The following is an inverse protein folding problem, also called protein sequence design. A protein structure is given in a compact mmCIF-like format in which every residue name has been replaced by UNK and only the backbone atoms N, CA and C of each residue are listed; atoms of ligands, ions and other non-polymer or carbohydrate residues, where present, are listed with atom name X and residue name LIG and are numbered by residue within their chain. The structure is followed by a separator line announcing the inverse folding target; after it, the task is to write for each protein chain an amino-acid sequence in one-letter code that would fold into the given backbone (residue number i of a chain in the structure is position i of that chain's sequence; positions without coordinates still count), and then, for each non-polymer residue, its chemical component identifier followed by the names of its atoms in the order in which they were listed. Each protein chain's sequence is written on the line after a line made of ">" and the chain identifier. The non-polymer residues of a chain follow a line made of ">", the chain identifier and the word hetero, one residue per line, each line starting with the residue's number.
data_IF_560290378346
#
_entry.id   IF_560290378346
#
_cell.length_a   1.000
_cell.length_b   1.000
_cell.length_c   1.000
_cell.angle_alpha   90.00
_cell.angle_beta   90.00
_cell.angle_gamma   90.00
#
_symmetry.space_group_name_H-M   'P 1'
#
loop_
_entity.id
_entity.type
_entity.pdbx_description
1 polymer ?
#
# COMPACT_ATOMS: atom_id res chain seq x y z
N UNK A 1 20.17 -32.47 57.48
CA UNK A 1 18.73 -32.21 57.21
C UNK A 1 18.15 -31.07 57.43
N UNK A 2 17.57 -30.75 56.34
CA UNK A 2 16.62 -29.14 56.17
C UNK A 2 17.62 -27.83 56.41
N UNK A 3 17.00 -26.74 55.42
CA UNK A 3 18.03 -25.39 55.54
C UNK A 3 18.57 -25.31 53.94
N UNK A 4 18.82 -25.87 52.90
CA UNK A 4 19.67 -25.13 52.07
C UNK A 4 18.95 -25.33 50.48
N UNK A 5 17.76 -26.15 50.38
CA UNK A 5 17.19 -26.15 49.84
C UNK A 5 15.66 -26.06 48.88
N UNK A 6 15.93 -23.94 49.25
CA UNK A 6 14.84 -23.11 49.10
C UNK A 6 14.98 -22.08 48.35
N UNK A 7 15.96 -21.94 47.63
CA UNK A 7 15.83 -20.83 47.09
C UNK A 7 16.74 -20.62 45.21
N UNK A 8 16.00 -22.01 44.44
CA UNK A 8 16.41 -22.11 42.95
C UNK A 8 14.59 -21.83 42.50
N UNK A 9 13.90 -21.28 43.14
CA UNK A 9 12.08 -21.22 42.84
C UNK A 9 11.93 -19.49 42.31
N UNK A 10 12.56 -18.55 41.75
CA UNK A 10 12.01 -16.90 40.92
C UNK A 10 13.01 -16.50 39.88
N UNK A 11 13.43 -17.74 38.86
CA UNK A 11 13.74 -17.63 37.38
C UNK A 11 12.73 -17.57 36.72
N UNK A 12 11.68 -16.74 36.85
CA UNK A 12 10.51 -16.81 36.17
C UNK A 12 11.23 -15.94 35.06
N UNK A 13 11.32 -16.28 34.27
CA UNK A 13 11.71 -15.59 32.99
C UNK A 13 10.66 -14.80 32.43
N UNK A 14 10.47 -13.57 32.59
CA UNK A 14 9.93 -12.25 32.17
C UNK A 14 9.71 -12.86 30.67
N UNK A 15 9.12 -13.39 29.87
CA UNK A 15 8.63 -13.78 28.67
C UNK A 15 8.02 -12.35 28.03
N UNK A 16 8.86 -11.38 27.95
CA UNK A 16 8.51 -10.01 27.37
C UNK A 16 7.69 -10.77 26.15
N UNK A 17 6.44 -10.87 26.34
CA UNK A 17 5.24 -10.74 25.12
C UNK A 17 5.92 -9.94 24.02
N UNK A 18 6.76 -10.09 22.80
CA UNK A 18 6.94 -9.32 21.95
C UNK A 18 5.03 -8.86 21.17
N UNK A 19 4.82 -7.73 21.36
CA UNK A 19 3.88 -7.30 20.70
C UNK A 19 3.86 -7.47 19.09
N UNK A 20 3.23 -8.07 18.48
CA UNK A 20 3.23 -8.82 17.19
C UNK A 20 2.31 -7.33 16.35
N UNK A 21 3.34 -7.11 15.67
CA UNK A 21 2.95 -6.02 14.76
C UNK A 21 2.93 -5.98 13.15
N UNK A 22 1.38 -5.54 12.70
CA UNK A 22 1.56 -5.48 11.05
C UNK A 22 2.53 -4.64 10.50
N UNK A 23 3.18 -4.76 9.02
CA UNK A 23 3.94 -4.08 8.81
C UNK A 23 3.68 -3.51 7.03
N UNK A 24 3.29 -2.83 6.66
CA UNK A 24 3.56 -2.45 5.14
C UNK A 24 4.85 -2.37 4.72
N UNK A 25 4.88 -2.92 3.30
CA UNK A 25 6.14 -2.53 2.39
C UNK A 25 5.43 -2.22 0.84
N UNK A 26 5.40 -1.44 0.41
CA UNK A 26 4.99 -0.74 -0.83
C UNK A 26 6.31 -1.49 -1.79
N UNK A 27 6.33 -2.14 -2.59
CA UNK A 27 7.38 -2.33 -3.99
C UNK A 27 7.99 -0.41 -4.34
N UNK A 28 6.51 0.45 -4.27
CA UNK A 28 6.82 1.43 -5.14
C UNK A 28 5.92 2.03 -4.35
N UNK A 29 6.17 3.51 -4.04
CA UNK A 29 5.47 4.24 -3.38
C UNK A 29 4.47 5.48 -4.37
N UNK A 30 5.46 5.37 -5.89
CA UNK A 30 5.00 6.22 -6.34
C UNK A 30 4.72 5.58 -8.09
N UNK A 31 3.74 5.77 -8.75
CA UNK A 31 3.43 4.81 -9.89
C UNK A 31 3.61 6.15 -10.94
N UNK A 32 4.39 5.62 -11.95
CA UNK A 32 4.29 7.00 -13.39
C UNK A 32 3.27 6.21 -14.54
N UNK A 33 2.36 6.96 -14.68
CA UNK A 33 1.28 6.50 -15.87
C UNK A 33 2.33 6.87 -17.46
N UNK A 34 3.68 7.24 -17.07
CA UNK A 34 4.25 8.30 -18.22
C UNK A 34 3.17 9.16 -19.02
N UNK A 35 3.17 9.32 -20.61
CA UNK A 35 2.21 10.10 -21.51
C UNK A 35 1.34 8.86 -21.92
N UNK A 36 0.28 9.45 -21.53
CA UNK A 36 -1.54 8.15 -22.17
C UNK A 36 -2.25 9.21 -22.87
N UNK A 37 -3.22 8.55 -23.54
CA UNK A 37 -4.14 9.15 -24.27
C UNK A 37 -5.02 9.50 -23.54
N UNK A 38 -5.88 10.19 -24.10
CA UNK A 38 -7.61 10.64 -23.73
C UNK A 38 -8.15 9.66 -24.23
N UNK A 39 -9.04 8.95 -22.79
CA UNK A 39 -9.88 8.13 -22.83
C UNK A 39 -9.25 6.59 -22.51
N UNK A 40 -8.14 6.38 -22.65
CA UNK A 40 -7.43 5.34 -21.90
C UNK A 40 -7.84 4.61 -20.63
N UNK A 41 -7.71 3.26 -20.78
CA UNK A 41 -8.01 2.23 -19.65
C UNK A 41 -7.50 3.19 -18.34
N UNK A 42 -6.53 3.91 -17.86
CA UNK A 42 -5.65 3.96 -16.80
C UNK A 42 -5.93 3.81 -15.59
N UNK A 43 -5.58 2.41 -15.47
CA UNK A 43 -5.48 1.24 -14.73
C UNK A 43 -3.92 1.55 -14.22
N UNK A 44 -3.57 1.09 -12.75
CA UNK A 44 -2.38 1.27 -12.25
C UNK A 44 -2.26 0.54 -10.83
N UNK A 45 -0.95 -0.38 -10.64
CA UNK A 45 -1.59 -0.96 -9.47
C UNK A 45 -0.27 -0.91 -8.79
N UNK A 46 -0.30 -0.95 -7.72
CA UNK A 46 0.28 -0.60 -5.92
C UNK A 46 0.69 -2.07 -5.92
N UNK A 47 2.08 -2.75 -5.70
CA UNK A 47 2.13 -4.40 -5.08
C UNK A 47 2.99 -3.62 -3.73
N UNK A 48 2.31 -4.71 -2.86
CA UNK A 48 2.56 -4.51 -1.56
C UNK A 48 2.94 -6.03 -0.39
N UNK A 49 3.75 -6.14 -0.01
CA UNK A 49 4.26 -6.85 1.01
C UNK A 49 4.15 -6.54 3.06
N UNK A 50 3.39 -7.70 3.38
CA UNK A 50 3.14 -7.88 4.61
C UNK A 50 4.51 -8.27 5.40
N UNK A 51 5.28 -7.41 5.54
CA UNK A 51 6.51 -7.33 6.35
C UNK A 51 6.91 -7.58 7.55
N UNK A 52 5.41 -7.44 8.50
CA UNK A 52 5.18 -7.70 10.13
C UNK A 52 5.12 -8.65 10.22
N UNK A 53 5.00 -9.27 11.52
CA UNK A 53 4.63 -10.28 11.88
C UNK A 53 3.28 -10.86 12.17
N UNK A 54 2.19 -9.94 12.69
CA UNK A 54 0.92 -9.91 12.50
C UNK A 54 -0.32 -9.71 11.01
N UNK A 55 -0.64 -10.51 10.95
CA UNK A 55 -1.96 -10.26 9.56
C UNK A 55 -2.10 -8.37 9.49
N UNK A 56 -1.53 -8.64 8.52
CA UNK A 56 -2.29 -6.84 7.83
C UNK A 56 -3.66 -6.62 7.35
N UNK A 57 -4.28 -5.93 7.82
CA UNK A 57 -5.63 -5.79 7.48
C UNK A 57 -5.63 -3.95 7.03
N UNK A 58 -6.14 -4.09 5.47
CA UNK A 58 -6.41 -2.61 4.52
C UNK A 58 -7.83 -2.19 4.56
N UNK A 59 -7.97 -1.23 5.98
CA UNK A 59 -9.38 -0.73 6.41
C UNK A 59 -9.59 0.03 5.29
N UNK A 60 -9.60 1.25 4.44
CA UNK A 60 -9.66 1.63 3.66
C UNK A 60 -8.81 1.87 2.50
N UNK A 61 -8.83 2.66 1.25
CA UNK A 61 -8.22 2.89 0.06
C UNK A 61 -9.12 4.34 0.04
N UNK A 62 -8.36 5.80 0.01
CA UNK A 62 -9.30 6.40 -0.38
C UNK A 62 -8.03 7.67 -1.31
N UNK A 63 -8.19 8.29 -2.72
CA UNK A 63 -8.09 8.49 -3.66
C UNK A 63 -8.41 9.77 -3.86
N UNK A 64 -7.65 10.85 -3.72
CA UNK A 64 -7.96 12.08 -4.25
C UNK A 64 -9.04 12.24 -5.66
N UNK A 65 -9.53 13.47 -6.05
CA UNK A 65 -10.17 13.51 -6.88
C UNK A 65 -10.05 13.00 -8.64
N UNK A 66 -10.56 12.32 -9.39
CA UNK A 66 -10.52 11.98 -10.41
C UNK A 66 -9.70 10.66 -10.73
N UNK A 67 -9.25 9.95 -9.54
CA UNK A 67 -9.10 8.48 -9.44
C UNK A 67 -10.07 7.68 -8.71
N UNK A 68 -10.61 6.32 -8.90
CA UNK A 68 -11.34 5.44 -8.38
C UNK A 68 -10.01 4.35 -7.62
N UNK A 69 -10.45 3.72 -6.85
CA UNK A 69 -9.84 2.41 -6.65
C UNK A 69 -10.66 1.25 -6.46
N UNK A 70 -10.40 0.68 -8.13
CA UNK A 70 -11.60 -0.46 -8.05
C UNK A 70 -11.26 -1.70 -7.64
N UNK A 71 -10.49 -1.78 -7.20
CA UNK A 71 -9.69 -3.23 -6.31
C UNK A 71 -8.93 -2.97 -5.10
N UNK A 72 -9.23 -3.74 -3.82
CA UNK A 72 -8.45 -3.48 -2.74
C UNK A 72 -8.42 -4.96 -2.39
N UNK A 73 -7.44 -5.72 -1.89
CA UNK A 73 -7.54 -7.01 -1.19
C UNK A 73 -8.79 -6.70 0.44
N UNK A 74 -9.65 -7.70 0.41
CA UNK A 74 -10.97 -8.25 1.28
C UNK A 74 -11.15 -8.60 2.56
N UNK A 75 -9.50 -9.07 2.60
CA UNK A 75 -9.76 -9.98 4.06
C UNK A 75 -7.79 -9.69 4.46
N UNK A 76 -7.33 -10.24 5.43
CA UNK A 76 -6.02 -10.08 6.29
C UNK A 76 -5.11 -10.83 5.43
N UNK A 77 -3.97 -10.15 4.88
CA UNK A 77 -2.70 -10.28 4.38
C UNK A 77 -1.66 -11.10 5.37
N UNK A 78 -1.60 -12.85 5.94
CA UNK A 78 -0.60 -13.03 6.21
C UNK A 78 0.95 -12.43 5.96
N UNK A 79 1.67 -12.48 7.42
CA UNK A 79 3.52 -12.51 7.14
C UNK A 79 4.15 -13.15 5.71
N UNK A 80 4.16 -12.37 5.47
CA UNK A 80 5.60 -12.70 4.35
C UNK A 80 4.45 -12.44 3.04
N UNK A 81 3.27 -12.35 2.96
CA UNK A 81 2.37 -12.36 1.79
C UNK A 81 2.31 -11.57 0.94
N UNK A 82 2.51 -11.09 -0.40
CA UNK A 82 1.97 -10.44 -0.99
C UNK A 82 0.71 -9.59 -1.29
N UNK A 83 0.35 -8.73 -1.98
CA UNK A 83 -0.90 -8.03 -2.68
C UNK A 83 -1.01 -7.29 -3.18
N UNK A 84 -2.19 -6.43 -3.79
CA UNK A 84 -2.11 -5.57 -4.65
C UNK A 84 -3.30 -4.57 -4.17
N UNK A 85 -2.86 -3.20 -4.86
CA UNK A 85 -4.31 -2.07 -4.55
C UNK A 85 -4.17 -1.62 -6.12
N UNK A 86 -5.48 -1.77 -6.90
CA UNK A 86 -5.71 -1.20 -8.45
C UNK A 86 -6.04 0.37 -8.03
N UNK A 87 -5.78 1.28 -9.08
CA UNK A 87 -5.74 2.65 -8.78
C UNK A 87 -6.66 2.82 -10.20
N UNK A 88 -7.27 3.38 -10.81
CA UNK A 88 -7.63 3.93 -11.69
C UNK A 88 -7.65 5.20 -12.03
N UNK A 89 -7.15 6.06 -12.72
CA UNK A 89 -7.41 7.58 -13.08
C UNK A 89 -9.04 8.05 -14.57
N UNK A 90 -8.88 8.78 -14.12
CA UNK A 90 -9.94 9.54 -15.24
C UNK A 90 -9.37 10.12 -16.17
N UNK A 91 -8.76 9.51 -17.41
CA UNK A 91 -7.86 9.97 -18.03
C UNK A 91 -9.16 10.42 -18.93
N UNK A 92 -9.94 11.10 -19.40
CA UNK A 92 -10.76 12.14 -20.22
C UNK A 92 -9.96 13.88 -19.30
N UNK A 93 -9.60 13.66 -18.66
CA UNK A 93 -8.91 14.96 -17.79
C UNK A 93 -7.72 14.73 -18.50
N UNK A 94 -7.34 15.86 -19.67
CA UNK A 94 -6.20 16.13 -20.02
C UNK A 94 -5.56 17.49 -19.37
N UNK A 95 -4.35 16.90 -19.37
CA UNK A 95 -2.89 17.26 -18.90
C UNK A 95 -2.09 16.34 -17.33
N UNK A 96 -1.26 17.66 -16.98
CA UNK A 96 -0.59 16.53 -15.66
C UNK A 96 -1.52 15.96 -14.86
N UNK A 97 -1.34 14.53 -14.65
CA UNK A 97 -1.37 13.54 -13.45
C UNK A 97 -0.29 13.87 -12.47
N UNK A 98 -1.51 14.59 -11.37
CA UNK A 98 -0.39 14.40 -9.88
C UNK A 98 -1.68 14.23 -8.81
N UNK A 99 -1.63 13.00 -8.11
CA UNK A 99 -2.60 12.97 -7.60
C UNK A 99 -1.79 12.07 -6.03
N UNK A 100 -2.90 11.66 -5.07
CA UNK A 100 -2.74 10.82 -3.88
C UNK A 100 -3.44 9.88 -3.57
N UNK A 101 -3.06 8.71 -3.31
CA UNK A 101 -4.23 7.34 -2.73
C UNK A 101 -3.29 7.13 -1.57
N UNK A 102 -4.41 7.46 -0.86
CA UNK A 102 -4.27 6.92 1.23
C UNK A 102 -4.88 5.88 1.26
N UNK A 103 -3.49 4.94 1.65
CA UNK A 103 -3.82 3.54 2.32
C UNK A 103 -4.11 3.78 3.87
N UNK A 104 -4.67 2.93 4.29
CA UNK A 104 -6.00 2.86 5.98
C UNK A 104 -5.47 1.61 6.36
N UNK A 105 -4.65 1.09 7.09
CA UNK A 105 -4.26 -0.21 8.03
C UNK A 105 -4.13 -0.21 9.29
N UNK A 106 -3.82 -1.30 9.68
CA UNK A 106 -3.29 -1.75 10.75
C UNK A 106 -2.18 -1.79 11.56
N UNK A 107 -1.40 -1.50 10.03
CA UNK A 107 0.21 -1.71 10.32
C UNK A 107 0.77 -0.64 11.85
N UNK A 108 1.73 -0.52 11.70
CA UNK A 108 2.49 -0.05 12.52
C UNK A 108 2.81 1.42 12.05
N UNK A 109 2.30 1.77 10.66
CA UNK A 109 2.47 2.94 10.33
C UNK A 109 0.87 2.89 9.44
N UNK A 110 -0.16 3.86 10.17
CA UNK A 110 -1.80 3.14 9.96
C UNK A 110 -2.17 4.04 8.64
N UNK A 111 -1.35 4.81 8.29
CA UNK A 111 -1.80 5.86 7.36
C UNK A 111 -0.40 6.33 5.82
N UNK A 112 -0.79 5.34 4.99
CA UNK A 112 0.64 5.51 3.68
C UNK A 112 -0.05 6.23 2.47
N UNK A 113 0.74 7.19 2.18
CA UNK A 113 0.85 8.08 1.30
C UNK A 113 1.62 7.38 -0.07
N UNK A 114 0.92 7.00 -1.25
CA UNK A 114 0.89 6.41 -2.52
C UNK A 114 0.56 7.82 -3.29
N UNK A 115 1.66 7.92 -4.23
CA UNK A 115 1.40 9.06 -5.33
C UNK A 115 1.50 8.24 -6.57
N UNK A 116 0.83 9.31 -7.37
CA UNK A 116 0.46 8.87 -8.96
C UNK A 116 1.08 10.30 -10.37
N UNK A 117 1.71 9.92 -10.92
CA UNK A 117 2.31 10.70 -12.06
C UNK A 117 2.33 10.76 -13.21
N UNK A 118 1.85 11.74 -14.21
CA UNK A 118 2.48 11.16 -15.86
C UNK A 118 1.46 12.47 -16.52
N UNK A 119 1.18 12.16 -17.89
CA UNK A 119 0.83 12.81 -18.59
C UNK A 119 -0.72 12.51 -19.18
N UNK A 120 -1.91 13.40 -19.57
CA UNK A 120 -2.47 12.72 -20.83
C UNK A 120 -2.92 13.90 -21.68
N UNK A 121 -2.48 13.16 -22.68
CA UNK A 121 -2.45 14.28 -23.79
C UNK A 121 -3.85 14.19 -24.59
N UNK A 122 -4.09 15.45 -25.29
CA UNK A 122 -5.16 15.77 -26.22
C UNK A 122 -5.16 15.12 -27.45
N UNK A 123 -6.06 14.66 -28.09
CA UNK A 123 -6.08 14.03 -29.65
C UNK A 123 -5.52 14.46 -30.22
N UNK A 124 -4.99 16.21 -30.36
CA UNK A 124 -4.23 16.96 -31.63
C UNK A 124 -2.63 16.59 -31.29
N UNK A 125 -2.14 16.56 -30.17
CA UNK A 125 -1.14 16.64 -30.04
C UNK A 125 -0.21 14.93 -30.16
N UNK A 126 -1.23 13.73 -30.01
CA UNK A 126 -0.59 12.55 -30.65
C UNK A 126 -0.63 12.08 -32.19
N UNK A 127 -0.73 13.54 -32.81
CA UNK A 127 -1.03 13.38 -34.45
C UNK A 127 0.45 13.71 -34.50
N UNK A 128 1.32 14.56 -34.24
CA UNK A 128 2.30 15.50 -34.20
C UNK A 128 3.94 14.86 -34.14
N UNK A 129 3.53 13.67 -33.14
CA UNK A 129 4.84 12.23 -32.93
C UNK A 129 4.52 11.66 -33.59
N UNK A 130 3.92 11.36 -34.70
CA UNK A 130 3.63 10.24 -35.25
C UNK A 130 3.85 10.34 -36.97
N UNK A 131 4.54 11.86 -37.45
CA UNK A 131 4.56 12.29 -38.63
C UNK A 131 5.94 12.52 -38.17
#
# INVERSE_FOLDING_TARGET
>A
MKKLALMALVAFIGFAAQAQQAKISFKEDTVDYGTIAKGSDGVRVFEFTNTGDAPLIISDVKSSCGCTVPKKPSGPIAPGASSTIEVKYDTNRVGPIRKTVTVYSNASEPMVALKIKGEVMSDSASVLEKS
#
